data_IF_676376740556
#
_entry.id   IF_676376740556
#
_cell.length_a   1.000
_cell.length_b   1.000
_cell.length_c   1.000
_cell.angle_alpha   90.00
_cell.angle_beta   90.00
_cell.angle_gamma   90.00
#
_symmetry.space_group_name_H-M   'P 1'
#
loop_
_entity.id
_entity.type
_entity.pdbx_description
1 polymer ?
#
# COMPACT_ATOMS: atom_id res chain seq x y z
N UNK A 1 -15.74 -17.62 -3.88
CA UNK A 1 -14.18 -17.36 -4.14
C UNK A 1 -13.72 -15.79 -2.97
N UNK A 2 -12.58 -16.14 -2.35
CA UNK A 2 -12.58 -15.14 -1.35
C UNK A 2 -11.36 -14.36 -1.81
N UNK A 3 -11.40 -13.07 -1.91
CA UNK A 3 -10.22 -12.25 -2.32
C UNK A 3 -9.87 -11.81 -0.93
N UNK A 4 -8.53 -12.47 -1.16
CA UNK A 4 -7.47 -11.75 -0.24
C UNK A 4 -7.13 -10.55 0.18
N UNK A 5 -7.02 -9.56 1.33
CA UNK A 5 -6.81 -8.18 1.80
C UNK A 5 -5.82 -7.80 1.02
N UNK A 6 -4.75 -8.43 0.98
CA UNK A 6 -3.51 -7.80 0.24
C UNK A 6 -3.86 -7.91 -1.34
N UNK A 7 -4.34 -8.32 -1.91
CA UNK A 7 -4.75 -8.34 -3.26
C UNK A 7 -5.71 -7.09 -3.61
N UNK A 8 -6.64 -7.27 -2.22
CA UNK A 8 -7.51 -6.53 -2.81
C UNK A 8 -7.32 -4.66 -2.40
N UNK A 9 -5.74 -4.81 -1.39
CA UNK A 9 -5.45 -3.36 -1.69
C UNK A 9 -4.41 -2.91 -2.69
N UNK A 10 -3.97 -4.25 -3.35
CA UNK A 10 -3.02 -4.05 -4.53
C UNK A 10 -4.17 -3.53 -5.96
N UNK A 11 -5.10 -3.91 -6.05
CA UNK A 11 -6.02 -3.89 -6.80
C UNK A 11 -6.50 -2.56 -6.85
N UNK A 12 -7.18 -1.99 -5.77
CA UNK A 12 -7.77 -0.84 -5.64
C UNK A 12 -6.50 0.34 -5.70
N UNK A 13 -5.70 0.12 -5.53
CA UNK A 13 -4.03 1.10 -5.76
C UNK A 13 -3.65 1.22 -7.45
N UNK A 14 -4.41 0.56 -8.18
CA UNK A 14 -3.79 -0.17 -9.83
C UNK A 14 -4.76 0.38 -10.67
N UNK A 15 -5.99 0.04 -10.46
CA UNK A 15 -7.48 0.11 -11.34
C UNK A 15 -8.37 1.24 -10.35
N UNK A 16 -7.66 2.12 -9.99
CA UNK A 16 -9.15 3.27 -9.63
C UNK A 16 -10.18 2.43 -8.71
N UNK A 17 -10.16 1.28 -8.43
CA UNK A 17 -11.36 0.71 -7.92
C UNK A 17 -12.41 1.04 -6.74
N UNK A 18 -11.63 2.52 -6.08
CA UNK A 18 -12.62 2.91 -5.23
C UNK A 18 -13.38 4.07 -5.67
N UNK A 19 -12.74 4.63 -7.45
CA UNK A 19 -13.24 5.53 -7.97
C UNK A 19 -14.45 5.31 -8.67
N UNK A 20 -14.33 4.08 -9.40
CA UNK A 20 -14.89 3.06 -9.94
C UNK A 20 -15.87 2.29 -9.33
N UNK A 21 -16.15 2.38 -7.92
CA UNK A 21 -17.30 1.94 -6.98
C UNK A 21 -18.25 2.96 -7.50
N UNK A 22 -17.60 4.16 -6.83
CA UNK A 22 -18.42 6.04 -6.65
C UNK A 22 -18.62 5.73 -8.10
N UNK A 23 -18.77 6.03 -9.27
CA UNK A 23 -19.13 6.33 -10.66
C UNK A 23 -20.37 4.89 -10.49
N UNK A 24 -20.04 3.99 -10.08
CA UNK A 24 -21.17 2.64 -10.42
C UNK A 24 -22.30 2.33 -9.45
N UNK A 25 -22.31 3.27 -8.22
CA UNK A 25 -23.23 3.45 -7.30
C UNK A 25 -24.52 4.22 -7.86
N UNK A 26 -25.73 3.22 -7.72
CA UNK A 26 -27.08 3.27 -8.01
C UNK A 26 -26.97 3.06 -9.53
N UNK A 27 -25.74 2.56 -10.22
CA UNK A 27 -26.57 2.02 -11.75
C UNK A 27 -26.23 0.33 -11.64
N UNK A 28 -25.41 -0.17 -10.80
CA UNK A 28 -25.57 -1.59 -10.87
C UNK A 28 -25.26 -2.08 -8.95
N UNK A 29 -26.29 -2.95 -8.64
CA UNK A 29 -26.11 -3.14 -6.79
C UNK A 29 -25.24 -4.33 -6.61
N UNK A 30 -24.98 -5.14 -7.74
CA UNK A 30 -24.37 -6.29 -7.99
C UNK A 30 -22.59 -5.76 -7.84
N UNK A 31 -22.10 -4.84 -8.93
CA UNK A 31 -20.96 -4.52 -8.89
C UNK A 31 -20.84 -3.62 -7.86
N UNK A 32 -21.33 -2.89 -7.17
CA UNK A 32 -20.98 -1.72 -5.99
C UNK A 32 -20.41 -2.90 -4.88
N UNK A 33 -22.03 -3.93 -5.06
CA UNK A 33 -21.59 -5.05 -3.49
C UNK A 33 -20.08 -5.54 -3.48
N UNK A 34 -19.65 -5.87 -4.95
CA UNK A 34 -18.31 -6.60 -5.03
C UNK A 34 -17.11 -6.14 -4.70
N UNK A 35 -17.15 -4.52 -5.28
CA UNK A 35 -16.37 -3.16 -5.41
C UNK A 35 -15.97 -2.89 -3.76
N UNK A 36 -17.36 -2.88 -2.75
CA UNK A 36 -17.51 -2.68 -1.61
C UNK A 36 -16.57 -3.59 -0.78
N UNK A 37 -16.72 -5.03 -0.67
CA UNK A 37 -16.53 -6.46 -0.34
C UNK A 37 -14.80 -5.74 -0.71
N UNK A 38 -14.39 -5.55 -1.92
CA UNK A 38 -13.24 -5.31 -2.29
C UNK A 38 -12.50 -4.24 -1.18
N UNK A 39 -12.94 -3.03 -0.84
CA UNK A 39 -12.50 -2.17 -0.61
C UNK A 39 -12.29 -2.17 0.97
N UNK A 40 -13.28 -3.18 1.65
CA UNK A 40 -13.34 -3.23 3.13
C UNK A 40 -12.29 -4.48 3.17
N UNK A 41 -12.03 -5.32 2.43
CA UNK A 41 -10.89 -6.16 2.71
C UNK A 41 -9.70 -5.83 2.48
N UNK A 42 -9.49 -4.68 1.51
CA UNK A 42 -8.16 -3.18 1.10
C UNK A 42 -7.88 -2.74 2.52
N UNK A 43 -9.17 -2.58 3.07
CA UNK A 43 -8.67 -1.65 4.49
C UNK A 43 -8.35 -2.40 5.66
N UNK A 44 -9.34 -3.56 5.71
CA UNK A 44 -8.90 -4.24 6.88
C UNK A 44 -7.80 -4.91 7.11
N UNK A 45 -6.86 -5.26 5.92
CA UNK A 45 -5.60 -5.66 5.70
C UNK A 45 -4.98 -4.31 6.01
N UNK A 46 -5.00 -3.30 5.21
CA UNK A 46 -4.07 -1.94 5.50
C UNK A 46 -3.77 -1.68 7.02
N UNK A 47 -5.37 -1.73 8.14
CA UNK A 47 -4.97 -1.25 9.17
C UNK A 47 -4.47 -2.13 10.33
N UNK A 48 -4.07 -3.52 9.78
CA UNK A 48 -3.72 -4.86 10.38
C UNK A 48 -2.17 -4.51 9.80
N UNK A 49 -1.96 -4.41 8.71
CA UNK A 49 -0.72 -4.44 8.40
C UNK A 49 0.42 -3.19 8.73
N UNK A 50 -0.57 -1.73 8.95
CA UNK A 50 0.27 -0.43 9.57
C UNK A 50 0.78 -0.45 11.17
N UNK A 51 -0.44 -1.79 11.47
CA UNK A 51 -0.86 -1.47 12.81
C UNK A 51 0.69 -1.57 14.16
N UNK A 52 0.72 -0.22 14.51
CA UNK A 52 0.67 -0.10 15.96
C UNK A 52 0.47 1.11 16.69
N UNK A 53 -0.43 0.93 17.47
CA UNK A 53 -1.74 1.98 18.19
C UNK A 53 -2.24 2.95 17.55
N UNK A 54 -3.74 2.34 17.71
CA UNK A 54 -4.52 3.43 18.04
C UNK A 54 -4.35 4.63 18.79
N UNK A 55 -4.84 5.90 17.81
CA UNK A 55 -4.53 7.14 18.50
C UNK A 55 -5.58 7.76 18.02
N UNK A 56 -6.47 8.40 19.13
CA UNK A 56 -8.08 8.77 18.80
C UNK A 56 -8.22 10.42 17.77
N UNK A 57 -9.86 9.79 16.55
CA UNK A 57 -9.66 10.87 16.82
C UNK A 57 -9.39 12.43 16.02
N UNK A 58 -9.15 12.60 14.56
CA UNK A 58 -8.89 13.90 14.35
C UNK A 58 -9.27 14.14 12.98
N UNK A 59 -9.82 15.19 12.47
CA UNK A 59 -10.42 15.35 11.10
C UNK A 59 -9.55 15.50 9.78
N UNK A 60 -9.89 15.45 8.61
CA UNK A 60 -8.72 15.50 7.52
C UNK A 60 -7.99 16.38 6.95
N UNK A 61 -6.98 16.30 7.84
CA UNK A 61 -5.84 17.08 7.45
C UNK A 61 -4.65 15.72 6.99
N UNK A 62 -4.41 16.16 5.97
CA UNK A 62 -2.88 15.73 5.05
C UNK A 62 -2.62 14.92 5.31
N UNK A 63 -2.39 13.57 4.44
CA UNK A 63 -2.11 12.31 3.71
C UNK A 63 -0.54 12.49 4.12
N UNK A 64 -0.36 12.45 5.03
CA UNK A 64 1.26 12.14 5.72
C UNK A 64 1.26 10.24 5.62
N UNK A 65 1.24 10.02 4.52
CA UNK A 65 1.49 8.50 4.30
C UNK A 65 2.99 9.13 4.99
N UNK A 66 3.49 7.30 5.63
CA UNK A 66 4.56 7.34 6.64
C UNK A 66 5.57 7.21 4.99
N UNK A 67 6.05 8.17 4.99
CA UNK A 67 7.65 8.26 4.18
C UNK A 67 8.74 7.34 4.80
N UNK A 68 9.30 6.13 4.03
CA UNK A 68 10.52 5.72 4.78
C UNK A 68 11.75 5.86 4.05
N UNK A 69 12.69 6.48 4.65
CA UNK A 69 14.01 6.60 3.64
C UNK A 69 14.91 4.72 3.47
N UNK A 70 15.63 5.36 2.57
CA UNK A 70 16.48 3.88 2.14
C UNK A 70 17.25 3.23 3.42
N UNK A 71 17.64 4.16 3.95
CA UNK A 71 18.64 3.43 5.03
C UNK A 71 16.90 2.69 6.28
N UNK A 72 16.27 3.46 6.31
CA UNK A 72 15.14 2.62 7.40
C UNK A 72 14.64 1.45 6.81
N UNK A 73 14.37 2.09 5.44
CA UNK A 73 13.95 0.35 4.35
C UNK A 73 15.02 -0.73 4.51
N UNK A 74 16.21 -0.21 4.54
CA UNK A 74 17.20 -1.13 4.65
C UNK A 74 17.08 -1.92 5.86
N UNK A 75 17.22 -1.24 7.15
CA UNK A 75 17.06 -1.94 8.50
C UNK A 75 15.66 -2.46 8.41
N UNK A 76 14.47 -2.02 7.91
CA UNK A 76 12.95 -3.14 7.96
C UNK A 76 13.45 -4.23 7.49
N UNK A 77 13.99 -4.39 6.34
CA UNK A 77 14.15 -5.68 5.18
C UNK A 77 15.47 -6.57 5.49
N UNK A 78 16.05 -6.00 6.44
CA UNK A 78 17.74 -6.61 6.48
C UNK A 78 18.41 -6.81 5.51
N UNK A 79 18.64 -5.75 4.63
CA UNK A 79 19.39 -6.06 3.72
C UNK A 79 19.99 -4.29 3.51
N UNK A 80 21.49 -4.55 2.94
CA UNK A 80 22.10 -3.04 3.08
C UNK A 80 21.38 -2.00 2.16
N UNK A 81 21.75 -1.02 2.42
CA UNK A 81 20.91 0.08 1.32
C UNK A 81 21.36 0.17 -0.07
N UNK A 82 22.38 -0.44 -0.01
CA UNK A 82 23.26 -0.71 -1.74
C UNK A 82 22.14 -1.77 -2.30
N UNK A 83 21.56 -2.55 -1.70
CA UNK A 83 20.71 -3.81 -2.38
C UNK A 83 19.00 -3.05 -2.59
N UNK A 84 18.82 -1.89 -1.56
CA UNK A 84 17.58 -1.13 -1.46
C UNK A 84 17.41 -0.16 -2.99
N UNK A 85 18.45 0.61 -2.68
CA UNK A 85 18.61 1.21 -3.83
C UNK A 85 18.77 0.70 -5.39
N UNK A 86 19.58 -0.97 -5.20
CA UNK A 86 19.45 -1.58 -6.46
C UNK A 86 18.16 -1.86 -7.07
N UNK A 87 17.19 -2.58 -6.04
CA UNK A 87 15.69 -2.53 -6.11
C UNK A 87 15.05 -1.47 -6.58
N UNK A 88 15.17 -0.18 -6.06
CA UNK A 88 14.14 0.89 -6.75
C UNK A 88 14.58 1.11 -8.07
N UNK A 89 16.20 1.05 -8.19
CA UNK A 89 16.62 1.10 -9.71
C UNK A 89 16.15 0.64 -10.62
N UNK A 90 15.84 -0.91 -10.58
CA UNK A 90 15.09 -1.79 -11.02
C UNK A 90 13.76 -1.83 -10.76
N UNK A 91 13.04 -0.90 -10.47
CA UNK A 91 11.52 -0.69 -10.32
C UNK A 91 11.03 -1.79 -9.26
N UNK A 92 11.80 -2.41 -8.76
CA UNK A 92 11.25 -3.91 -7.89
C UNK A 92 10.56 -2.95 -6.57
N UNK A 93 11.05 -2.13 -6.48
CA UNK A 93 10.26 -1.22 -5.09
C UNK A 93 10.20 0.44 -5.75
N UNK A 94 8.68 0.52 -5.39
CA UNK A 94 8.42 2.36 -5.94
C UNK A 94 8.64 2.98 -4.63
N UNK A 95 9.65 4.20 -5.64
CA UNK A 95 10.35 5.77 -4.75
C UNK A 95 10.05 6.16 -5.21
N UNK A 96 10.26 7.34 -4.53
CA UNK A 96 9.85 8.89 -5.41
C UNK A 96 10.90 9.51 -4.42
N UNK A 97 11.58 10.06 -5.51
CA UNK A 97 12.85 11.11 -5.18
C UNK A 97 12.71 12.84 -4.92
N UNK A 98 12.73 12.62 -3.76
CA UNK A 98 12.17 14.36 -3.32
C UNK A 98 13.64 14.55 -2.56
N UNK A 99 14.05 16.08 -3.17
CA UNK A 99 15.32 16.38 -3.14
C UNK A 99 16.27 15.59 -3.26
N UNK A 100 17.29 15.27 -2.49
CA UNK A 100 18.43 14.18 -2.04
C UNK A 100 18.37 12.98 -1.84
N UNK A 101 17.01 12.68 -1.85
CA UNK A 101 16.45 11.48 -0.63
C UNK A 101 15.52 10.73 -1.04
N UNK A 102 15.69 9.38 -1.55
CA UNK A 102 14.50 9.05 -1.93
C UNK A 102 13.87 8.18 -0.64
N UNK A 103 12.20 8.48 -0.70
CA UNK A 103 10.67 8.73 -0.15
C UNK A 103 10.82 6.97 -0.66
N UNK A 104 10.19 6.28 -0.09
CA UNK A 104 9.59 4.90 -0.26
C UNK A 104 8.12 4.81 0.84
N UNK A 105 7.07 4.43 -0.15
CA UNK A 105 5.78 4.50 0.73
C UNK A 105 5.75 3.36 1.62
N UNK A 106 5.64 3.08 2.86
CA UNK A 106 5.80 2.01 3.52
C UNK A 106 4.97 0.42 3.11
N UNK A 107 3.69 1.36 2.15
CA UNK A 107 3.15 -0.47 1.55
C UNK A 107 3.88 -0.75 0.08
N UNK A 108 4.86 0.07 -0.59
CA UNK A 108 5.68 -0.28 -1.66
C UNK A 108 6.47 -1.76 -0.94
N UNK A 109 6.96 -0.88 0.58
CA UNK A 109 7.89 -1.38 1.37
C UNK A 109 7.89 -3.06 1.55
N UNK A 110 6.74 -3.24 2.03
CA UNK A 110 5.59 -4.83 2.00
C UNK A 110 5.33 -5.31 0.93
N UNK A 111 5.26 -4.86 0.06
CA UNK A 111 4.75 -4.96 -0.84
C UNK A 111 5.81 -6.00 -1.38
N UNK A 112 7.18 -5.16 -1.58
CA UNK A 112 8.49 -6.19 -2.03
C UNK A 112 8.64 -6.91 -0.94
N UNK A 113 8.84 -6.99 0.69
CA UNK A 113 9.13 -7.82 1.86
C UNK A 113 8.30 -9.01 1.19
N UNK A 114 7.14 -9.01 1.07
CA UNK A 114 5.90 -10.20 0.89
C UNK A 114 6.51 -10.81 -0.38
N UNK A 115 6.68 -10.11 -1.83
CA UNK A 115 7.59 -10.75 -2.93
C UNK A 115 8.90 -11.62 -2.75
N UNK A 116 9.72 -11.40 -1.85
CA UNK A 116 10.67 -12.00 -1.58
C UNK A 116 10.62 -13.07 -0.61
N UNK A 117 9.52 -13.13 0.44
CA UNK A 117 9.59 -14.10 1.14
C UNK A 117 8.52 -15.55 0.29
N UNK A 118 8.51 -15.16 -1.02
CA UNK A 118 7.91 -16.56 -1.75
C UNK A 118 8.69 -16.90 -2.43
N UNK A 119 9.74 -16.60 -2.26
CA UNK A 119 10.98 -17.50 -3.10
C UNK A 119 11.94 -17.84 -2.09
#
# INVERSE_FOLDING_TARGET
MVVPGRVAAWLEKRCNLNQLRISVRGCDSEVDSVLMAVHLAALEWRSAATGTETAASAEPAATSEAWVTTTQAAGLLGISDRAVRKAIAEGRIAATRVGNAWRIAREDLEHYRAARKVA
#
